data_IF_345490198523
#
_entry.id   IF_345490198523
#
_cell.length_a   1.000
_cell.length_b   1.000
_cell.length_c   1.000
_cell.angle_alpha   90.00
_cell.angle_beta   90.00
_cell.angle_gamma   90.00
#
_symmetry.space_group_name_H-M   'P 1'
#
loop_
_entity.id
_entity.type
_entity.pdbx_description
1 polymer ?
#
# COMPACT_ATOMS: atom_id res chain seq x y z
N UNK A 1 33.05 5.10 22.50
CA UNK A 1 32.08 5.96 21.79
C UNK A 1 31.79 5.02 20.86
N UNK A 2 30.49 4.39 20.72
CA UNK A 2 30.23 3.77 19.36
C UNK A 2 30.65 5.12 17.47
N UNK A 3 30.95 4.96 16.78
CA UNK A 3 31.09 5.57 16.05
C UNK A 3 29.71 5.78 15.23
N UNK A 4 29.12 6.99 15.60
CA UNK A 4 27.83 7.25 15.03
C UNK A 4 28.67 6.65 13.00
N UNK A 5 27.99 5.59 13.04
CA UNK A 5 27.56 5.14 11.44
C UNK A 5 27.31 5.92 10.45
N UNK A 6 27.82 6.99 9.51
CA UNK A 6 27.16 7.39 8.50
C UNK A 6 26.05 6.51 7.69
N UNK A 7 24.50 6.95 8.04
CA UNK A 7 23.60 6.48 7.21
C UNK A 7 23.67 5.68 5.47
N UNK A 8 24.47 6.93 5.39
CA UNK A 8 24.90 6.03 3.67
C UNK A 8 26.26 5.50 3.74
N UNK A 9 26.90 5.34 4.44
CA UNK A 9 27.78 3.91 4.89
C UNK A 9 26.85 2.57 4.77
N UNK A 10 26.10 2.91 5.96
CA UNK A 10 25.21 1.69 6.10
C UNK A 10 24.29 1.31 5.12
N UNK A 11 23.59 2.31 3.96
CA UNK A 11 22.80 2.37 3.44
C UNK A 11 23.70 1.40 1.51
N UNK A 12 24.69 1.67 1.37
CA UNK A 12 25.34 1.28 0.36
C UNK A 12 26.56 0.00 0.79
N UNK A 13 26.61 -0.63 2.27
CA UNK A 13 26.85 -1.84 2.33
C UNK A 13 25.59 -2.85 2.38
N UNK A 14 24.67 -2.49 2.48
CA UNK A 14 23.32 -3.34 2.22
C UNK A 14 22.54 -3.56 1.19
N UNK A 15 23.16 -3.20 0.03
CA UNK A 15 22.85 -2.56 -1.49
C UNK A 15 23.09 -4.48 -2.22
N UNK A 16 22.39 -4.36 -2.83
CA UNK A 16 22.39 -6.24 -3.37
C UNK A 16 21.84 -6.18 -4.36
N UNK A 17 22.04 -7.26 -5.31
CA UNK A 17 20.97 -7.64 -6.31
C UNK A 17 19.75 -7.97 -5.80
N UNK A 18 18.45 -7.96 -6.52
CA UNK A 18 17.03 -8.84 -5.96
C UNK A 18 17.58 -10.35 -6.39
N UNK A 19 17.52 -10.58 -7.13
CA UNK A 19 18.35 -12.55 -6.71
C UNK A 19 19.44 -12.40 -5.05
N UNK A 20 19.85 -11.55 -4.92
CA UNK A 20 20.65 -11.74 -3.29
C UNK A 20 19.98 -11.91 -2.14
N UNK A 21 19.07 -10.34 -2.40
CA UNK A 21 18.39 -10.19 -1.72
C UNK A 21 16.74 -11.15 -1.28
N UNK A 22 16.53 -11.82 -2.59
CA UNK A 22 15.47 -13.12 -2.39
C UNK A 22 15.72 -14.10 -2.11
N UNK A 23 17.16 -14.43 -1.55
CA UNK A 23 17.95 -15.83 -1.21
C UNK A 23 18.30 -15.81 -0.23
N UNK A 24 17.72 -14.87 0.58
CA UNK A 24 17.51 -15.13 2.02
C UNK A 24 16.30 -15.05 2.58
N UNK A 25 15.42 -15.27 1.40
CA UNK A 25 13.91 -15.57 1.95
C UNK A 25 14.20 -17.57 2.16
N UNK A 26 13.46 -18.38 2.85
CA UNK A 26 13.29 -19.67 3.30
C UNK A 26 12.39 -19.99 3.04
N UNK A 27 12.18 -21.33 3.30
CA UNK A 27 11.03 -21.99 3.03
C UNK A 27 10.32 -22.25 4.68
N UNK A 28 9.11 -22.30 4.48
CA UNK A 28 8.15 -21.70 5.59
C UNK A 28 7.82 -20.75 5.88
N UNK A 29 8.39 -19.62 5.91
CA UNK A 29 8.20 -18.32 6.48
C UNK A 29 7.26 -17.52 5.96
N UNK A 30 7.10 -16.38 6.09
CA UNK A 30 5.82 -15.59 6.08
C UNK A 30 6.14 -14.21 5.73
N UNK A 31 6.14 -13.98 3.97
CA UNK A 31 6.37 -13.01 3.31
C UNK A 31 5.10 -11.49 3.00
N UNK A 32 5.11 -10.85 3.72
CA UNK A 32 4.60 -9.47 3.18
C UNK A 32 4.95 -8.94 2.22
N UNK A 33 3.97 -8.52 1.19
CA UNK A 33 4.25 -7.89 -0.05
C UNK A 33 3.70 -6.35 0.18
N UNK A 34 4.67 -5.23 -0.61
CA UNK A 34 3.51 -4.34 -0.21
C UNK A 34 2.68 -3.91 -1.32
N UNK A 35 1.80 -3.24 -0.55
CA UNK A 35 0.09 -3.31 -1.85
C UNK A 35 -0.35 -2.30 -2.42
N UNK A 36 -1.40 -2.84 -3.13
CA UNK A 36 -1.64 -1.96 -4.48
C UNK A 36 -0.69 -1.44 -5.22
N UNK A 37 -0.76 -0.53 -5.71
CA UNK A 37 0.31 0.18 -6.79
C UNK A 37 1.50 0.54 -6.43
N UNK A 38 2.00 0.50 -4.97
CA UNK A 38 3.32 0.60 -4.34
C UNK A 38 4.02 -1.06 -4.49
N UNK A 39 3.31 -2.27 -4.84
CA UNK A 39 3.86 -3.34 -4.87
C UNK A 39 5.09 -3.49 -5.80
N UNK A 40 6.59 -4.11 -4.87
CA UNK A 40 7.57 -4.36 -5.36
C UNK A 40 8.24 -5.18 -6.19
N UNK A 41 7.70 -5.19 -7.94
CA UNK A 41 7.57 -5.37 -8.90
C UNK A 41 9.09 -6.69 -9.05
N UNK A 42 9.98 -5.73 -9.00
CA UNK A 42 11.13 -6.23 -9.98
C UNK A 42 11.56 -7.50 -8.00
N UNK A 43 11.21 -7.42 -7.21
CA UNK A 43 11.87 -8.13 -5.71
C UNK A 43 10.27 -9.49 -6.10
N UNK A 44 9.16 -8.76 -6.23
CA UNK A 44 7.98 -9.97 -6.88
C UNK A 44 8.41 -10.86 -7.79
N UNK A 45 9.28 -10.58 -8.83
CA UNK A 45 9.82 -11.19 -10.14
C UNK A 45 10.39 -12.17 -9.67
N UNK A 46 11.60 -11.71 -8.69
CA UNK A 46 13.02 -12.19 -8.53
C UNK A 46 12.40 -13.61 -7.43
N UNK A 47 11.47 -13.37 -6.54
CA UNK A 47 10.40 -14.25 -6.02
C UNK A 47 9.85 -15.25 -6.81
N UNK A 48 9.01 -14.87 -7.91
CA UNK A 48 8.43 -15.78 -8.54
C UNK A 48 9.59 -16.76 -9.61
N UNK A 49 10.76 -16.14 -9.64
CA UNK A 49 11.89 -17.10 -10.63
C UNK A 49 12.21 -18.10 -9.30
N UNK A 50 12.69 -17.90 -8.18
CA UNK A 50 13.25 -18.79 -7.40
C UNK A 50 11.58 -19.62 -6.89
N UNK A 51 10.39 -19.79 -7.24
CA UNK A 51 9.27 -19.99 -6.35
C UNK A 51 9.70 -21.52 -6.55
N UNK A 52 9.55 -22.15 -7.27
CA UNK A 52 10.50 -23.56 -6.79
C UNK A 52 11.12 -24.36 -5.97
N UNK A 53 12.02 -23.45 -5.17
CA UNK A 53 13.04 -23.58 -4.26
C UNK A 53 12.32 -23.69 -3.32
N UNK A 54 11.47 -22.97 -3.11
CA UNK A 54 10.69 -22.53 -1.59
C UNK A 54 9.41 -23.88 -1.57
N UNK A 55 9.36 -24.42 -0.25
CA UNK A 55 8.18 -25.34 0.42
C UNK A 55 7.75 -24.92 1.73
N UNK A 56 6.13 -24.39 1.64
CA UNK A 56 5.24 -23.64 2.29
C UNK A 56 5.34 -22.37 2.63
N UNK A 57 6.14 -21.57 2.11
CA UNK A 57 5.88 -20.45 1.83
C UNK A 57 4.24 -19.77 1.80
N UNK A 58 4.34 -18.54 2.83
CA UNK A 58 2.93 -17.82 2.92
C UNK A 58 2.96 -16.34 2.08
N UNK A 59 2.79 -16.13 1.37
CA UNK A 59 2.59 -14.82 0.97
C UNK A 59 1.12 -14.23 1.67
N UNK A 60 1.37 -13.12 2.25
CA UNK A 60 0.22 -12.09 3.19
C UNK A 60 1.18 -10.82 2.17
N UNK A 61 -0.77 -10.41 2.11
CA UNK A 61 -1.43 -8.97 1.12
C UNK A 61 -2.33 -8.36 1.39
N UNK A 62 -2.73 -7.45 1.57
CA UNK A 62 -3.77 -6.54 1.90
C UNK A 62 -4.61 -6.46 0.60
N UNK A 63 -4.11 -5.24 -0.35
CA UNK A 63 -4.69 -5.54 -1.50
C UNK A 63 -3.67 -5.72 -2.53
N UNK A 64 -3.97 -6.87 -3.10
CA UNK A 64 -2.92 -6.84 -3.89
C UNK A 64 -3.58 -6.75 -5.53
N UNK A 65 -3.19 -6.07 -6.73
CA UNK A 65 -3.12 -6.60 -8.15
C UNK A 65 -2.91 -7.56 -8.03
N UNK A 66 -3.20 -8.13 -8.97
CA UNK A 66 -3.48 -9.67 -9.58
C UNK A 66 -2.12 -9.17 -10.97
N UNK A 67 -0.68 -9.33 -10.29
CA UNK A 67 0.22 -9.17 -11.21
C UNK A 67 0.58 -10.04 -12.10
N UNK A 68 0.70 -10.62 -13.16
CA UNK A 68 1.16 -11.52 -13.96
C UNK A 68 2.01 -12.35 -12.95
N UNK A 69 2.90 -11.45 -12.38
CA UNK A 69 3.65 -12.63 -11.59
C UNK A 69 3.38 -13.03 -9.96
N UNK A 70 2.37 -12.31 -9.35
CA UNK A 70 2.21 -13.53 -8.36
C UNK A 70 0.68 -14.61 -8.99
N UNK A 71 0.52 -14.50 -9.93
CA UNK A 71 -0.33 -15.43 -11.22
C UNK A 71 0.56 -16.48 -11.12
N UNK A 72 1.30 -16.20 -11.78
CA UNK A 72 2.50 -17.32 -12.56
C UNK A 72 3.11 -17.94 -11.27
N UNK A 73 2.95 -17.47 -10.04
CA UNK A 73 3.78 -17.90 -8.63
C UNK A 73 2.79 -19.14 -8.70
N UNK A 74 1.70 -18.61 -8.68
CA UNK A 74 0.44 -19.25 -8.20
C UNK A 74 0.52 -20.66 -8.90
N UNK A 75 0.62 -20.58 -10.28
CA UNK A 75 0.68 -21.77 -11.65
C UNK A 75 1.44 -22.77 -11.25
N UNK A 76 2.49 -22.12 -11.02
CA UNK A 76 4.31 -22.90 -11.48
C UNK A 76 4.51 -23.61 -10.33
N UNK A 77 4.17 -23.56 -9.40
CA UNK A 77 4.12 -24.37 -7.52
C UNK A 77 3.23 -25.61 -7.45
N UNK A 78 3.77 -26.60 -7.57
CA UNK A 78 3.58 -28.22 -7.17
C UNK A 78 2.39 -27.50 -5.83
N UNK A 79 1.16 -28.28 -5.30
CA UNK A 79 0.34 -27.97 -4.75
C UNK A 79 0.64 -27.62 -2.87
N UNK A 80 2.08 -27.89 -2.67
CA UNK A 80 3.09 -27.55 -1.38
C UNK A 80 3.52 -26.09 -1.25
N UNK A 81 3.73 -25.64 -2.24
CA UNK A 81 4.59 -24.82 -1.97
C UNK A 81 4.42 -23.62 -1.66
N UNK A 82 3.17 -22.44 -1.97
CA UNK A 82 3.05 -21.80 -1.85
C UNK A 82 1.52 -21.35 -1.34
N UNK A 83 1.57 -20.48 -0.33
CA UNK A 83 -0.18 -19.84 -0.06
C UNK A 83 0.15 -18.78 -0.04
N UNK A 84 -1.05 -18.18 -0.30
CA UNK A 84 -1.54 -16.76 -0.40
C UNK A 84 -2.48 -16.42 0.93
N UNK A 85 -1.86 -15.65 1.11
CA UNK A 85 -3.03 -14.88 2.77
C UNK A 85 -3.33 -13.46 2.26
N UNK A 86 -5.00 -12.85 2.04
CA UNK A 86 -5.45 -12.04 1.82
C UNK A 86 -6.33 -11.30 2.97
N UNK A 87 -6.07 -10.25 3.39
CA UNK A 87 -6.92 -9.81 4.40
C UNK A 87 -8.11 -9.17 4.02
N UNK A 88 -7.98 -8.33 2.95
CA UNK A 88 -8.99 -7.69 1.91
C UNK A 88 -9.60 -9.02 0.98
N UNK A 89 -10.62 -8.67 0.82
CA UNK A 89 -11.65 -10.17 0.19
C UNK A 89 -11.64 -9.69 -0.84
N UNK A 90 -11.75 -7.80 -1.81
CA UNK A 90 -11.18 -7.93 -3.46
C UNK A 90 -10.41 -8.42 -3.82
N UNK A 91 -9.21 -8.48 -3.18
CA UNK A 91 -8.08 -9.09 -3.70
C UNK A 91 -7.74 -10.45 -4.04
N UNK A 92 -9.06 -11.31 -3.27
CA UNK A 92 -8.95 -12.52 -3.10
C UNK A 92 -10.10 -13.23 -4.45
N UNK A 93 -10.36 -12.81 -5.34
CA UNK A 93 -11.54 -12.98 -6.61
C UNK A 93 -10.25 -13.50 -7.58
N UNK A 94 -9.26 -13.62 -7.81
CA UNK A 94 -8.78 -14.09 -8.74
C UNK A 94 -8.83 -15.36 -8.97
N UNK A 95 -9.60 -15.87 -10.37
CA UNK A 95 -9.70 -16.92 -10.64
C UNK A 95 -8.69 -17.99 -10.74
N UNK A 96 -7.21 -16.99 -11.14
CA UNK A 96 -6.14 -17.59 -11.59
C UNK A 96 -5.66 -18.76 -10.30
N UNK A 97 -5.91 -18.32 -9.27
CA UNK A 97 -5.29 -18.75 -8.13
C UNK A 97 -6.07 -20.18 -7.42
N UNK A 98 -5.83 -21.31 -7.45
CA UNK A 98 -6.66 -22.44 -6.92
C UNK A 98 -6.93 -22.19 -5.55
N UNK A 99 -8.24 -22.29 -5.34
CA UNK A 99 -8.91 -22.26 -3.65
C UNK A 99 -8.50 -22.90 -2.66
N UNK A 100 -7.58 -23.91 -2.77
CA UNK A 100 -6.59 -24.33 -1.77
C UNK A 100 -5.22 -23.73 -1.27
N UNK A 101 -5.18 -23.03 -1.95
CA UNK A 101 -4.16 -21.95 -1.78
C UNK A 101 -4.40 -20.69 -1.78
N UNK A 102 -5.49 -20.17 -1.20
CA UNK A 102 -6.10 -19.07 -0.64
C UNK A 102 -6.65 -19.11 0.42
N UNK A 103 -6.03 -18.04 1.40
CA UNK A 103 -6.66 -18.02 2.92
C UNK A 103 -6.96 -16.84 3.06
N UNK A 104 -8.51 -16.75 3.40
CA UNK A 104 -8.54 -14.90 3.91
C UNK A 104 -8.72 -15.00 5.65
N UNK A 105 -8.09 -13.61 5.64
CA UNK A 105 -8.41 -13.51 7.61
C UNK A 105 -9.53 -12.07 7.44
N UNK A 106 -10.66 -12.46 7.36
CA UNK A 106 -11.49 -10.85 7.51
C UNK A 106 -11.32 -10.75 8.71
N UNK A 107 -10.84 -9.43 8.55
CA UNK A 107 -10.78 -8.25 9.80
C UNK A 107 -10.70 -6.40 8.90
N UNK A 108 -11.13 -5.78 10.29
CA UNK A 108 -11.29 -4.50 10.11
C UNK A 108 -9.77 -4.14 9.53
N UNK A 109 -10.02 -3.32 8.80
CA UNK A 109 -8.32 -2.62 8.31
C UNK A 109 -7.66 -1.66 9.12
N UNK A 110 -7.55 -0.90 9.93
CA UNK A 110 -7.40 -0.50 11.32
C UNK A 110 -6.82 -1.22 12.13
N UNK A 111 -7.08 -2.91 12.16
CA UNK A 111 -6.82 -3.72 13.39
C UNK A 111 -5.41 -4.53 13.03
N UNK A 112 -5.17 -4.11 11.18
CA UNK A 112 -4.22 -5.03 10.72
C UNK A 112 -2.75 -4.42 11.38
N UNK A 113 -2.70 -3.11 11.29
CA UNK A 113 -0.83 -2.88 12.00
C UNK A 113 -1.05 -3.34 13.03
N UNK A 114 -2.27 -3.62 14.53
CA UNK A 114 -1.71 -3.72 15.50
C UNK A 114 -1.26 -5.73 15.46
N UNK A 115 -1.48 -6.46 14.59
CA UNK A 115 -1.43 -7.72 14.04
C UNK A 115 -0.53 -8.21 13.96
N UNK A 116 0.32 -7.31 13.16
CA UNK A 116 1.26 -7.46 12.92
C UNK A 116 2.74 -7.35 14.20
N UNK A 117 2.35 -5.63 14.63
CA UNK A 117 3.08 -5.11 15.63
C UNK A 117 3.01 -6.24 16.92
N UNK A 118 2.11 -6.30 17.45
CA UNK A 118 1.65 -7.34 18.86
C UNK A 118 2.47 -8.74 18.54
N UNK A 119 2.90 -9.32 16.65
CA UNK A 119 3.31 -10.28 16.53
C UNK A 119 2.07 -11.91 16.64
N UNK A 120 0.97 -11.26 16.66
CA UNK A 120 0.01 -12.08 16.67
C UNK A 120 0.00 -12.84 15.59
N UNK A 121 0.12 -11.96 14.31
CA UNK A 121 0.85 -12.30 12.82
C UNK A 121 2.29 -12.80 12.75
N UNK A 122 3.31 -13.10 13.11
CA UNK A 122 4.65 -12.66 12.87
C UNK A 122 4.89 -12.94 11.39
N UNK A 123 5.57 -11.45 11.06
CA UNK A 123 6.24 -11.54 9.55
C UNK A 123 7.46 -11.79 9.13
N UNK A 124 8.26 -13.43 8.27
CA UNK A 124 9.60 -13.34 8.69
C UNK A 124 10.45 -12.21 7.70
N UNK A 125 9.68 -12.02 6.85
CA UNK A 125 10.14 -10.82 5.00
C UNK A 125 9.46 -9.89 5.30
N UNK A 126 9.10 -9.01 4.67
CA UNK A 126 8.35 -7.98 4.23
C UNK A 126 9.72 -7.12 3.20
N UNK A 127 8.78 -7.39 2.03
CA UNK A 127 9.14 -6.80 0.32
C UNK A 127 8.27 -5.76 0.41
N UNK A 128 8.81 -4.10 0.50
CA UNK A 128 8.63 -3.25 0.39
C UNK A 128 8.97 -2.11 -0.92
N UNK A 129 8.50 -1.48 -1.37
CA UNK A 129 8.94 -0.61 -2.50
C UNK A 129 8.77 0.95 -1.53
N UNK A 130 10.13 2.03 -1.90
CA UNK A 130 10.52 3.14 -1.80
C UNK A 130 11.04 3.94 -2.36
N UNK A 131 10.19 5.50 -2.04
CA UNK A 131 11.57 5.86 -2.84
C UNK A 131 13.29 6.06 -2.24
N UNK A 132 13.96 7.06 -3.27
CA UNK A 132 15.30 7.31 -2.22
C UNK A 132 15.14 7.80 -1.43
N UNK A 133 16.39 7.90 -0.75
CA UNK A 133 16.63 7.87 0.56
C UNK A 133 17.19 9.84 0.01
N UNK A 134 16.76 10.65 1.46
CA UNK A 134 16.94 11.90 1.43
C UNK A 134 18.54 12.03 2.17
N UNK A 135 18.91 13.39 2.60
CA UNK A 135 20.12 13.65 3.03
C UNK A 135 20.04 13.29 4.57
N UNK A 136 19.31 12.93 5.39
CA UNK A 136 19.03 12.68 6.50
C UNK A 136 18.72 10.75 6.52
N UNK A 137 18.76 10.11 5.44
CA UNK A 137 18.15 8.53 5.36
C UNK A 137 16.93 8.27 5.44
N UNK A 138 15.90 9.49 5.31
CA UNK A 138 14.76 9.17 4.99
C UNK A 138 14.29 8.45 3.76
N UNK A 139 13.11 7.03 3.40
CA UNK A 139 12.63 7.08 2.54
C UNK A 139 10.91 7.26 2.40
N UNK A 140 10.67 7.48 1.18
CA UNK A 140 9.09 7.17 1.44
C UNK A 140 8.94 5.93 0.78
N UNK A 141 7.21 5.33 1.85
CA UNK A 141 6.59 4.79 1.24
C UNK A 141 5.33 5.07 0.01
N UNK A 142 5.48 6.39 -0.38
CA UNK A 142 5.10 6.63 -1.56
C UNK A 142 3.53 6.74 -1.72
N UNK A 143 3.25 6.04 -2.83
CA UNK A 143 1.38 5.93 -3.16
C UNK A 143 0.65 4.71 -2.22
N UNK A 144 1.47 3.92 -1.60
CA UNK A 144 1.04 2.92 -0.89
C UNK A 144 1.77 2.74 0.43
N UNK A 145 1.45 3.81 1.69
CA UNK A 145 1.80 3.11 3.35
C UNK A 145 0.97 2.71 3.45
N UNK A 146 -0.57 2.52 4.00
CA UNK A 146 -1.22 1.65 4.52
C UNK A 146 -0.95 0.58 5.43
N UNK A 147 -0.55 -0.71 5.55
CA UNK A 147 -0.15 -1.00 6.68
C UNK A 147 1.06 -1.81 6.46
N UNK A 148 1.66 -1.08 5.15
CA UNK A 148 3.46 -1.42 4.77
C UNK A 148 4.23 -0.87 5.61
N UNK A 149 4.35 0.21 6.59
CA UNK A 149 4.78 0.57 7.86
C UNK A 149 4.58 -0.29 8.72
N UNK A 150 3.53 -0.94 9.25
CA UNK A 150 3.60 -1.58 10.28
C UNK A 150 4.22 -3.11 10.11
N UNK A 151 3.99 -3.52 8.64
CA UNK A 151 4.95 -4.71 8.49
C UNK A 151 6.21 -4.64 8.19
N UNK A 152 6.81 -2.87 7.69
CA UNK A 152 7.98 -2.87 7.82
C UNK A 152 8.64 -3.19 9.08
N UNK A 153 8.21 -2.27 10.06
CA UNK A 153 8.45 -2.38 11.35
C UNK A 153 8.57 -3.60 12.01
N UNK A 154 8.10 -4.54 11.65
CA UNK A 154 7.55 -5.81 12.75
C UNK A 154 8.08 -6.95 12.14
N UNK A 155 8.63 -6.98 10.93
CA UNK A 155 9.28 -7.86 9.92
C UNK A 155 10.75 -8.33 10.71
N UNK A 156 11.03 -9.42 10.38
CA UNK A 156 12.34 -10.07 11.44
C UNK A 156 13.32 -9.69 10.16
N UNK A 157 12.89 -9.25 8.92
CA UNK A 157 13.56 -9.10 7.69
C UNK A 157 13.30 -8.09 6.54
N UNK A 158 13.63 -6.58 6.43
CA UNK A 158 13.20 -5.76 5.55
C UNK A 158 13.89 -5.98 4.45
N UNK A 159 13.27 -6.04 3.09
CA UNK A 159 14.45 -6.04 1.83
C UNK A 159 13.27 -4.70 1.31
N UNK A 160 13.69 -3.46 0.81
CA UNK A 160 13.41 -2.61 0.28
C UNK A 160 13.99 -2.17 -1.42
N UNK A 161 12.79 -2.16 -2.35
CA UNK A 161 13.27 -1.60 -3.81
C UNK A 161 13.12 -0.07 -3.25
N UNK A 162 14.46 0.38 -4.08
CA UNK A 162 14.39 2.10 -4.03
C UNK A 162 14.17 2.05 -5.44
N UNK A 163 13.18 3.09 -5.80
CA UNK A 163 12.13 3.50 -6.85
C UNK A 163 12.05 5.14 -7.14
N UNK A 164 13.20 5.70 -8.25
CA UNK A 164 13.02 6.73 -8.13
C UNK A 164 11.76 7.22 -8.67
N UNK A 165 10.64 6.28 -8.79
CA UNK A 165 9.67 7.25 -9.28
C UNK A 165 8.62 6.87 -8.75
N UNK A 166 9.09 6.60 -7.36
CA UNK A 166 8.58 6.37 -6.06
C UNK A 166 8.18 7.90 -5.47
N UNK A 167 6.79 8.55 -5.56
CA UNK A 167 6.99 9.89 -5.10
C UNK A 167 7.12 9.52 -4.12
N UNK A 168 8.04 11.18 -3.18
CA UNK A 168 7.63 11.40 -1.82
C UNK A 168 6.57 11.93 -1.16
N UNK A 169 5.68 11.38 -0.51
CA UNK A 169 4.59 12.30 0.36
C UNK A 169 4.57 12.63 1.51
N UNK A 170 4.20 13.46 2.06
CA UNK A 170 4.29 13.87 3.21
C UNK A 170 3.73 13.22 4.18
N UNK A 171 3.60 13.22 5.23
CA UNK A 171 2.53 12.55 6.50
C UNK A 171 3.65 11.65 7.15
N UNK A 172 3.32 10.44 7.80
CA UNK A 172 3.33 9.50 8.33
C UNK A 172 4.04 8.25 7.66
N UNK A 173 4.46 8.41 6.03
CA UNK A 173 5.08 8.08 5.13
C UNK A 173 6.63 7.63 4.84
N UNK A 174 6.90 7.57 6.09
CA UNK A 174 8.56 8.17 6.17
C UNK A 174 9.32 6.70 7.09
N UNK A 175 9.79 5.79 6.27
CA UNK A 175 10.74 5.05 6.64
C UNK A 175 12.58 5.50 6.76
N UNK A 176 13.09 4.95 7.97
CA UNK A 176 14.47 5.59 8.10
C UNK A 176 15.21 4.11 6.84
N UNK A 177 16.31 4.27 6.76
CA UNK A 177 17.34 2.99 6.06
C UNK A 177 17.83 2.01 7.16
N UNK A 178 17.50 2.56 8.31
CA UNK A 178 18.01 1.56 9.37
C UNK A 178 17.14 0.55 9.88
N UNK A 179 16.28 0.48 9.24
CA UNK A 179 14.80 -0.40 9.52
C UNK A 179 14.64 -1.20 8.22
N UNK A 180 15.74 -0.97 7.53
CA UNK A 180 15.92 -1.66 6.38
C UNK A 180 17.30 -2.71 6.24
N UNK A 181 17.06 -3.93 6.20
CA UNK A 181 18.57 -5.07 6.14
C UNK A 181 19.13 -5.18 4.78
N UNK A 182 18.28 -4.95 3.21
CA UNK A 182 18.55 -4.98 2.21
C UNK A 182 18.14 -3.98 1.53
N UNK A 183 18.77 -3.21 0.21
CA UNK A 183 18.34 -2.73 -1.02
C UNK A 183 18.88 -2.98 -1.96
N UNK A 184 17.73 -3.27 -2.63
CA UNK A 184 17.59 -3.44 -4.16
C UNK A 184 16.93 -1.76 -5.25
N UNK A 185 18.16 -1.32 -5.78
CA UNK A 185 17.98 0.12 -6.57
C UNK A 185 17.30 -0.69 -8.02
N UNK A 186 16.41 -0.20 -7.99
CA UNK A 186 15.36 -0.75 -9.11
C UNK A 186 14.71 0.45 -9.93
N UNK A 187 14.43 1.50 -10.96
CA UNK A 187 13.91 2.24 -11.55
C UNK A 187 12.68 1.31 -12.59
N UNK A 188 11.89 1.51 -11.85
CA UNK A 188 10.26 0.83 -12.67
C UNK A 188 9.18 2.22 -12.47
N UNK A 189 8.26 2.31 -13.42
CA UNK A 189 7.05 2.40 -13.41
C UNK A 189 6.31 2.00 -12.22
N UNK A 190 5.46 2.94 -12.20
CA UNK A 190 4.79 2.39 -10.81
C UNK A 190 3.55 1.52 -11.15
N UNK A 191 2.99 0.95 -10.92
CA UNK A 191 1.82 0.17 -11.14
C UNK A 191 0.31 1.31 -10.64
N UNK A 192 -0.45 1.34 -12.28
CA UNK A 192 -1.92 2.16 -11.96
C UNK A 192 -3.23 1.48 -12.16
N UNK A 193 -3.97 1.69 -11.85
CA UNK A 193 -5.47 1.14 -12.26
C UNK A 193 -5.76 2.05 -13.33
N UNK A 194 -6.23 1.07 -14.27
CA UNK A 194 -7.26 1.62 -15.53
C UNK A 194 -7.94 2.15 -15.11
N UNK A 195 -8.47 3.73 -15.16
CA UNK A 195 -10.03 4.43 -15.57
C UNK A 195 -10.63 3.17 -15.83
N UNK A 196 -11.84 3.13 -15.50
CA UNK A 196 -13.05 1.71 -16.05
C UNK A 196 -13.95 2.42 -16.91
N UNK A 197 -13.87 2.44 -18.20
CA UNK A 197 -14.03 3.03 -19.43
C UNK A 197 -16.03 3.89 -19.21
N UNK A 198 -16.26 2.80 -18.86
CA UNK A 198 -18.02 2.24 -19.09
C UNK A 198 -18.56 2.41 -17.88
N UNK A 199 -19.29 3.38 -17.11
CA UNK A 199 -20.14 2.98 -15.71
C UNK A 199 -21.36 2.39 -16.06
N UNK A 200 -21.62 1.40 -15.54
CA UNK A 200 -23.14 0.84 -15.84
C UNK A 200 -24.25 1.91 -15.20
N UNK A 201 -25.75 1.30 -15.57
CA UNK A 201 -25.92 2.30 -15.26
C UNK A 201 -26.62 2.54 -13.82
N UNK A 202 -26.85 1.80 -12.97
CA UNK A 202 -27.10 1.65 -11.67
C UNK A 202 -26.13 2.44 -11.05
N UNK A 203 -24.76 2.53 -10.81
CA UNK A 203 -24.09 3.02 -10.13
C UNK A 203 -24.07 4.44 -10.36
N UNK A 204 -24.29 5.23 -11.83
CA UNK A 204 -24.50 6.42 -12.37
C UNK A 204 -25.70 6.77 -11.84
N UNK A 205 -27.36 6.18 -11.62
CA UNK A 205 -28.24 6.61 -10.73
C UNK A 205 -28.09 6.58 -9.49
N UNK A 206 -27.31 5.83 -8.78
CA UNK A 206 -27.12 6.15 -7.04
C UNK A 206 -26.12 7.17 -6.87
N UNK A 207 -24.87 7.39 -7.82
CA UNK A 207 -24.41 8.48 -7.77
C UNK A 207 -25.06 9.90 -7.93
N UNK A 208 -26.12 9.95 -8.94
CA UNK A 208 -26.97 11.55 -8.87
C UNK A 208 -27.86 11.07 -8.27
N UNK A 209 -28.13 10.55 -7.04
CA UNK A 209 -29.11 10.83 -5.83
C UNK A 209 -28.05 11.19 -4.44
N UNK A 210 -26.67 10.41 -4.53
CA UNK A 210 -25.65 10.56 -3.06
C UNK A 210 -25.48 12.44 -3.65
N UNK A 211 -25.13 12.45 -4.90
CA UNK A 211 -24.42 14.26 -5.14
C UNK A 211 -25.24 15.34 -4.55
N UNK A 212 -27.31 15.04 -4.87
CA UNK A 212 -28.52 16.17 -4.38
C UNK A 212 -28.09 16.30 -2.79
N UNK A 213 -27.56 15.18 -2.33
CA UNK A 213 -27.46 15.26 -0.45
C UNK A 213 -26.21 15.73 -0.34
N UNK A 214 -25.44 15.98 -1.07
CA UNK A 214 -24.07 16.64 -0.40
C UNK A 214 -24.30 17.59 -0.91
N UNK A 215 -23.62 18.80 0.82
CA UNK A 215 -23.54 20.16 0.63
C UNK A 215 -22.25 21.28 0.65
N UNK A 216 -22.39 22.18 -0.37
CA UNK A 216 -20.72 22.58 0.07
C UNK A 216 -20.37 22.77 1.37
N UNK A 217 -19.29 22.55 1.63
CA UNK A 217 -18.12 22.39 2.86
C UNK A 217 -18.45 21.09 3.20
N UNK A 218 -19.28 19.94 2.84
CA UNK A 218 -19.41 18.81 3.34
C UNK A 218 -17.87 17.87 2.81
N UNK A 219 -17.80 17.46 4.61
CA UNK A 219 -16.65 16.00 4.23
C UNK A 219 -17.25 14.77 4.04
N UNK A 220 -16.11 14.28 2.81
CA UNK A 220 -16.18 13.08 2.14
C UNK A 220 -15.83 12.20 2.65
N UNK A 221 -15.52 10.82 2.40
CA UNK A 221 -15.34 9.56 2.83
C UNK A 221 -15.60 8.70 1.42
N UNK A 222 -14.68 8.77 0.59
CA UNK A 222 -14.72 8.09 -0.73
C UNK A 222 -14.66 7.08 -0.82
N UNK A 223 -14.76 5.52 -0.90
CA UNK A 223 -14.78 4.45 -1.49
C UNK A 223 -13.90 4.11 -3.09
N UNK A 224 -14.26 2.91 -3.11
CA UNK A 224 -13.35 1.95 -4.49
C UNK A 224 -14.49 1.88 -5.43
N UNK A 225 -15.66 1.40 -5.00
CA UNK A 225 -16.71 1.06 -5.88
C UNK A 225 -16.90 2.27 -7.04
N UNK A 226 -17.78 1.21 -8.19
CA UNK A 226 -18.41 2.42 -8.82
C UNK A 226 -19.31 3.36 -8.68
N UNK A 227 -20.36 3.00 -7.36
CA UNK A 227 -21.08 3.83 -7.22
C UNK A 227 -20.19 5.54 -6.81
N UNK A 228 -19.46 4.64 -5.51
CA UNK A 228 -18.03 5.77 -5.17
C UNK A 228 -17.39 6.72 -5.91
N UNK A 229 -17.04 6.39 -7.31
CA UNK A 229 -15.78 6.64 -7.83
C UNK A 229 -17.34 7.54 -8.96
N UNK A 230 -18.28 7.06 -9.36
CA UNK A 230 -19.12 7.83 -10.16
C UNK A 230 -19.82 9.05 -9.52
N UNK A 231 -20.09 9.28 -8.13
CA UNK A 231 -20.49 10.35 -6.94
C UNK A 231 -19.18 11.69 -7.21
N UNK A 232 -18.06 11.05 -6.88
CA UNK A 232 -16.81 12.33 -7.47
C UNK A 232 -16.53 12.55 -8.64
N UNK A 233 -17.38 12.40 -9.97
CA UNK A 233 -17.33 12.98 -10.96
C UNK A 233 -19.24 13.78 -11.26
N UNK A 234 -19.76 13.91 -10.26
CA UNK A 234 -20.95 14.49 -10.50
C UNK A 234 -20.59 15.72 -9.22
N UNK A 235 -19.23 15.98 -8.44
CA UNK A 235 -19.46 16.79 -7.80
C UNK A 235 -18.81 18.47 -7.95
N UNK A 236 -18.82 18.15 -9.34
CA UNK A 236 -18.25 19.64 -9.90
C UNK A 236 -18.92 20.87 -9.55
N UNK A 237 -20.00 20.84 -9.47
CA UNK A 237 -20.97 22.02 -9.15
C UNK A 237 -20.87 22.17 -7.68
N UNK A 238 -20.22 21.36 -6.89
CA UNK A 238 -20.03 22.05 -5.24
C UNK A 238 -18.74 22.44 -4.83
N UNK A 239 -18.49 23.22 -3.67
CA UNK A 239 -17.95 24.06 -3.30
C UNK A 239 -16.97 23.80 -1.61
N UNK A 240 -15.99 23.59 -1.63
CA UNK A 240 -15.12 23.65 -0.06
C UNK A 240 -15.23 22.34 0.49
N UNK A 241 -15.73 21.71 -0.44
CA UNK A 241 -15.73 20.08 -0.20
C UNK A 241 -14.01 19.74 0.50
N UNK A 242 -14.50 18.59 1.68
CA UNK A 242 -13.31 18.39 2.56
C UNK A 242 -13.32 16.75 1.87
N UNK A 243 -11.98 16.09 1.42
CA UNK A 243 -11.52 14.71 1.38
C UNK A 243 -11.39 14.27 2.53
N UNK A 244 -11.64 13.10 2.97
CA UNK A 244 -10.84 11.82 3.81
C UNK A 244 -11.26 10.22 3.49
N UNK A 245 -10.16 9.83 2.98
CA UNK A 245 -10.34 8.53 1.97
C UNK A 245 -9.49 7.80 2.21
N UNK A 246 -9.42 6.34 1.99
CA UNK A 246 -8.26 5.59 1.47
C UNK A 246 -7.49 5.68 0.58
N UNK A 247 -8.08 6.14 -0.51
CA UNK A 247 -7.69 6.19 -2.41
C UNK A 247 -7.97 7.63 -2.83
N UNK A 248 -6.35 7.80 -3.06
CA UNK A 248 -6.18 9.57 -4.09
C UNK A 248 -6.84 8.97 -5.26
N UNK A 249 -8.10 9.26 -6.43
CA UNK A 249 -7.89 9.22 -7.58
C UNK A 249 -7.54 10.04 -8.51
N UNK A 250 -7.32 10.09 -9.63
CA UNK A 250 -7.40 11.25 -10.56
C UNK A 250 -8.84 12.01 -10.46
N UNK A 251 -10.43 11.73 -10.34
CA UNK A 251 -10.96 11.96 -10.11
C UNK A 251 -11.00 13.56 -9.09
N UNK A 252 -10.81 12.49 -7.66
CA UNK A 252 -10.30 13.63 -6.82
C UNK A 252 -9.76 14.45 -7.24
N UNK A 253 -8.20 14.20 -8.13
CA UNK A 253 -7.60 15.21 -7.90
C UNK A 253 -7.87 16.23 -9.18
N UNK A 254 -8.64 15.55 -10.30
CA UNK A 254 -9.53 17.21 -10.93
C UNK A 254 -10.02 17.88 -10.06
N UNK A 255 -10.97 17.47 -8.86
CA UNK A 255 -11.85 18.40 -8.24
C UNK A 255 -11.03 19.23 -7.33
N UNK A 256 -9.89 18.89 -6.97
CA UNK A 256 -8.51 19.71 -6.35
C UNK A 256 -8.17 20.85 -7.23
N UNK A 257 -7.93 20.52 -8.39
CA UNK A 257 -7.51 21.49 -9.21
C UNK A 257 -8.16 22.56 -10.07
N UNK A 258 -9.68 21.45 -10.01
CA UNK A 258 -10.58 23.09 -9.81
C UNK A 258 -10.83 23.78 -8.86
N UNK A 259 -10.45 23.75 -7.55
CA UNK A 259 -10.77 24.59 -6.35
C UNK A 259 -11.71 24.46 -5.55
N UNK A 260 -12.93 22.78 -5.98
CA UNK A 260 -13.56 22.37 -5.43
C UNK A 260 -13.65 21.95 -4.40
N UNK A 261 -12.57 21.19 -3.73
CA UNK A 261 -11.89 20.50 -2.83
C UNK A 261 -10.78 21.36 -2.20
N UNK A 262 -11.15 22.35 -1.33
CA UNK A 262 -9.99 23.02 -0.13
C UNK A 262 -9.69 22.33 1.43
N UNK A 263 -10.49 21.38 1.69
CA UNK A 263 -10.16 20.99 3.11
C UNK A 263 -10.51 21.92 4.27
N UNK A 264 -10.81 23.04 4.13
CA UNK A 264 -10.83 24.22 4.94
C UNK A 264 -12.17 23.91 5.90
N UNK A 265 -12.59 23.35 5.81
CA UNK A 265 -14.04 23.01 6.81
C UNK A 265 -13.46 21.63 7.37
N UNK A 266 -12.60 20.88 7.16
CA UNK A 266 -12.26 19.86 7.32
C UNK A 266 -11.38 19.98 8.93
N UNK A 267 -11.73 19.05 9.96
CA UNK A 267 -11.49 20.03 11.30
C UNK A 267 -10.17 18.67 10.83
N UNK A 268 -9.38 17.60 10.59
CA UNK A 268 -8.29 17.93 11.30
C UNK A 268 -7.81 17.39 9.72
N UNK A 269 -6.53 17.02 9.71
CA UNK A 269 -5.57 16.44 8.65
C UNK A 269 -5.78 17.84 6.91
N UNK A 270 -5.73 18.37 7.32
CA UNK A 270 -6.33 19.55 6.06
C UNK A 270 -5.53 19.13 4.70
N UNK A 271 -4.46 18.48 4.60
CA UNK A 271 -3.39 18.30 3.62
C UNK A 271 -4.29 17.08 2.80
N UNK A 272 -4.50 17.06 1.71
CA UNK A 272 -4.63 16.05 0.92
C UNK A 272 -3.86 14.82 0.93
N UNK A 273 -2.54 15.01 1.22
CA UNK A 273 -1.36 13.75 1.20
C UNK A 273 -1.83 13.36 2.63
N UNK A 274 -2.68 13.98 3.72
CA UNK A 274 -3.00 13.31 4.65
C UNK A 274 -4.13 12.15 4.62
N UNK A 275 -5.03 12.64 3.80
CA UNK A 275 -6.09 11.15 3.24
C UNK A 275 -5.85 9.83 2.98
N UNK A 276 -4.37 9.74 2.70
CA UNK A 276 -4.18 7.88 2.45
C UNK A 276 -3.35 7.46 3.78
N UNK A 277 -3.20 8.53 5.00
CA UNK A 277 -2.87 7.75 6.10
C UNK A 277 -3.01 5.90 6.42
N UNK A 278 -2.57 5.50 7.07
CA UNK A 278 -3.35 4.43 7.20
C UNK A 278 -4.13 4.62 8.68
N UNK A 279 -5.36 4.23 9.35
CA UNK A 279 -5.82 4.73 10.30
C UNK A 279 -5.37 4.35 11.41
N UNK A 280 -5.05 5.35 12.20
CA UNK A 280 -3.94 5.70 13.55
C UNK A 280 -4.69 4.52 14.75
N UNK A 281 -4.02 3.20 14.86
CA UNK A 281 -4.69 2.69 15.90
C UNK A 281 -4.77 3.11 17.09
N UNK A 282 -6.24 3.20 17.40
CA UNK A 282 -7.08 3.90 18.48
C UNK A 282 -6.07 5.36 19.53
N UNK A 283 -5.68 6.56 18.31
CA UNK A 283 -5.14 7.71 19.02
C UNK A 283 -6.86 8.22 19.75
N UNK A 284 -6.69 8.16 20.97
CA UNK A 284 -7.52 9.24 21.60
C UNK A 284 -7.96 10.43 20.13
N UNK A 285 -9.55 10.38 20.09
CA UNK A 285 -9.68 11.44 19.35
C UNK A 285 -9.26 12.95 19.74
N UNK A 286 -8.48 13.62 20.70
CA UNK A 286 -8.07 14.78 21.21
C UNK A 286 -6.97 15.12 21.14
N UNK A 287 -6.10 15.05 20.22
CA UNK A 287 -4.87 15.72 20.21
C UNK A 287 -4.99 16.82 19.11
N UNK A 288 -5.02 18.36 19.38
CA UNK A 288 -5.35 18.98 18.45
C UNK A 288 -3.82 19.26 17.95
N UNK A 289 -3.31 18.80 16.82
CA UNK A 289 -1.73 18.88 16.15
C UNK A 289 -2.05 20.57 16.13
N UNK A 290 -1.62 21.13 17.21
CA UNK A 290 -0.69 22.83 17.07
C UNK A 290 0.19 22.57 16.32
N UNK A 291 0.33 23.24 15.56
CA UNK A 291 1.34 24.07 14.30
C UNK A 291 2.53 23.19 14.12
#
# INVERSE_FOLDING_TARGET
>A
MPTSQYWADSYLQKMVSADDAIAKVRSGQRVFIGSGCGEPQHLVQALTERANRFSGLEIVRLLGRETASLTAIADRTEDTSLNIRSIYLGSAKSPSIARHKRFITPMNMSDVPSLFLTRKMPLNVALIQVSPPDDFGWMSLGISVDVTMAAARSADLVIAQVNPMMPRVMGQSFLHVNYVDFFVEHEEDLLFVPPKQTLSEAPSQIASHITHLIEDGSTLQIGLDAASQATVKGLSDKNDLGIHSQFLTDDIMHLYARGNITNQKKGYNLSLIHISEPTRPNAPSRMPYSA
#
